data_IF_970966443479
#
_entry.id   IF_970966443479
#
_cell.length_a   1.000
_cell.length_b   1.000
_cell.length_c   1.000
_cell.angle_alpha   90.00
_cell.angle_beta   90.00
_cell.angle_gamma   90.00
#
_symmetry.space_group_name_H-M   'P 1'
#
loop_
_entity.id
_entity.type
_entity.pdbx_description
1 polymer ?
#
# COMPACT_ATOMS: atom_id res chain seq x y z
N UNK A 1 -8.72 -9.81 -12.49
CA UNK A 1 -7.87 -9.83 -11.41
C UNK A 1 -7.14 -8.82 -11.20
N UNK A 2 -7.32 -8.26 -9.89
CA UNK A 2 -6.12 -7.27 -9.52
C UNK A 2 -4.92 -7.17 -9.60
N UNK A 3 -4.19 -5.99 -9.86
CA UNK A 3 -2.35 -6.23 -10.41
C UNK A 3 -2.02 -6.14 -9.44
N UNK A 4 -0.97 -7.20 -9.02
CA UNK A 4 -0.35 -7.33 -7.18
C UNK A 4 0.62 -6.67 -7.37
N UNK A 5 1.20 -5.72 -6.69
CA UNK A 5 2.16 -4.98 -5.57
C UNK A 5 2.71 -6.00 -4.51
N UNK A 6 4.59 -5.77 -5.54
CA UNK A 6 5.34 -6.63 -4.41
C UNK A 6 5.77 -6.19 -3.20
N UNK A 7 5.51 -6.48 -2.40
CA UNK A 7 6.17 -6.24 -1.24
C UNK A 7 7.70 -6.54 -0.49
N UNK A 8 8.15 -5.10 -0.36
CA UNK A 8 9.86 -4.74 0.12
C UNK A 8 9.67 -5.05 1.17
N UNK A 9 11.15 -5.50 1.33
CA UNK A 9 11.93 -5.42 3.31
C UNK A 9 12.84 -4.22 3.41
N UNK A 10 12.56 -3.46 3.28
CA UNK A 10 13.50 -2.71 4.27
C UNK A 10 14.94 -2.97 4.83
N UNK A 11 15.88 -2.57 4.60
CA UNK A 11 16.95 -3.23 5.98
C UNK A 11 17.34 -2.46 6.99
N UNK A 12 17.36 -3.53 8.09
CA UNK A 12 17.50 -2.97 9.39
C UNK A 12 18.19 -4.01 10.34
N UNK A 13 17.73 -3.69 11.47
CA UNK A 13 18.46 -2.50 12.41
C UNK A 13 20.05 -2.10 12.00
N UNK A 14 20.51 -3.21 11.34
CA UNK A 14 22.12 -3.21 11.22
C UNK A 14 22.67 -3.94 10.08
N UNK A 15 22.56 -3.09 9.02
CA UNK A 15 23.04 -3.52 7.31
C UNK A 15 23.96 -3.84 7.68
N UNK A 16 25.39 -4.90 6.76
CA UNK A 16 26.45 -4.60 6.40
C UNK A 16 26.92 -3.31 5.75
N UNK A 17 28.17 -3.00 6.60
CA UNK A 17 29.01 -1.98 6.34
C UNK A 17 30.04 -2.26 5.71
N UNK A 18 30.55 -1.39 4.94
CA UNK A 18 29.79 -0.23 4.01
C UNK A 18 28.44 -0.64 3.32
N UNK A 19 27.52 0.62 3.54
CA UNK A 19 26.60 0.46 2.65
C UNK A 19 27.06 0.30 1.12
N UNK A 20 26.34 -0.52 -0.27
CA UNK A 20 26.16 -0.61 -1.06
C UNK A 20 25.52 0.59 -1.69
N UNK A 21 25.52 1.46 -2.82
CA UNK A 21 24.61 1.99 -3.29
C UNK A 21 23.30 1.66 -3.78
N UNK A 22 22.40 2.09 -3.29
CA UNK A 22 20.56 1.88 -3.58
C UNK A 22 20.12 0.85 -3.05
N UNK A 23 21.15 0.08 -2.01
CA UNK A 23 20.82 -0.98 -0.93
C UNK A 23 19.80 -0.45 0.22
N UNK A 24 19.75 0.93 0.05
CA UNK A 24 18.33 1.22 0.93
C UNK A 24 17.31 1.99 0.05
N UNK A 25 17.14 1.59 -1.08
CA UNK A 25 16.33 2.28 -1.67
C UNK A 25 14.77 1.27 -2.15
N UNK A 26 13.76 1.80 -2.00
CA UNK A 26 12.31 1.53 -2.28
C UNK A 26 11.80 1.96 -3.88
N UNK A 27 10.79 1.00 -4.08
CA UNK A 27 10.40 1.56 -5.78
C UNK A 27 8.98 1.68 -5.18
N UNK A 28 7.96 2.62 -5.78
CA UNK A 28 6.87 2.86 -6.31
C UNK A 28 6.29 2.02 -7.28
N UNK A 29 4.84 1.69 -7.45
CA UNK A 29 4.81 0.74 -8.76
C UNK A 29 3.01 1.48 -8.92
N UNK A 30 3.27 2.07 -10.42
CA UNK A 30 1.90 2.62 -10.52
C UNK A 30 0.75 1.77 -10.78
N UNK A 31 -0.57 2.85 -10.08
CA UNK A 31 -1.40 1.59 -10.06
C UNK A 31 -2.46 1.76 -10.98
N UNK A 32 -3.17 0.38 -11.04
CA UNK A 32 -4.23 -0.04 -12.25
C UNK A 32 -5.07 0.49 -11.64
N UNK A 33 -5.58 1.61 -12.37
CA UNK A 33 -6.81 2.43 -12.23
C UNK A 33 -8.02 1.47 -13.03
N UNK A 34 -7.91 0.46 -13.69
CA UNK A 34 -8.84 -0.32 -14.32
C UNK A 34 -9.71 -1.39 -13.45
N UNK A 35 -8.45 -2.87 -13.25
CA UNK A 35 -8.37 -3.62 -12.56
C UNK A 35 -8.11 -3.55 -10.48
N UNK A 36 -7.31 -2.58 -10.31
CA UNK A 36 -7.34 -1.76 -8.61
C UNK A 36 -5.98 -3.07 -8.92
N UNK A 37 -5.50 -3.03 -7.52
CA UNK A 37 -3.90 -3.52 -7.37
C UNK A 37 -4.49 -4.15 -6.02
N UNK A 38 -3.40 -5.37 -6.01
CA UNK A 38 -3.67 -6.32 -4.40
C UNK A 38 -2.09 -6.22 -4.23
N UNK A 39 -2.34 -6.96 -2.68
CA UNK A 39 -0.90 -7.71 -2.26
C UNK A 39 -1.20 -8.78 -0.96
N UNK A 40 -0.55 -8.98 -0.59
CA UNK A 40 -0.58 -10.03 0.48
C UNK A 40 0.00 -9.31 1.70
N UNK A 41 -1.31 -9.80 2.90
CA UNK A 41 -0.80 -9.07 4.34
C UNK A 41 -0.38 -10.06 5.00
N UNK A 42 0.78 -10.26 5.65
CA UNK A 42 1.19 -10.96 6.86
C UNK A 42 0.68 -10.48 8.29
N UNK A 43 0.34 -8.90 8.38
CA UNK A 43 0.48 -8.07 9.73
C UNK A 43 1.46 -7.24 10.16
N UNK A 44 2.35 -7.08 9.27
CA UNK A 44 2.93 -6.05 9.92
C UNK A 44 3.60 -5.27 8.44
N UNK A 45 2.59 -4.76 7.13
CA UNK A 45 3.13 -4.01 6.14
C UNK A 45 2.47 -2.57 6.57
N UNK A 46 3.32 -1.58 5.82
CA UNK A 46 3.33 -0.20 5.66
C UNK A 46 2.69 0.26 4.29
N UNK A 47 1.84 0.58 3.91
CA UNK A 47 1.23 0.87 2.66
C UNK A 47 1.53 2.56 2.61
N UNK A 48 2.58 2.75 1.46
CA UNK A 48 2.72 4.14 0.84
C UNK A 48 2.15 4.26 -0.08
N UNK A 49 1.53 5.64 -0.64
CA UNK A 49 0.63 5.86 -1.37
C UNK A 49 1.16 7.13 -1.73
N UNK A 50 1.42 7.54 -2.99
CA UNK A 50 2.44 9.17 -3.94
C UNK A 50 1.11 8.99 -4.80
N UNK A 51 1.07 10.94 -4.79
CA UNK A 51 0.14 11.28 -6.24
C UNK A 51 1.28 11.89 -6.91
N UNK A 52 1.82 11.42 -8.33
CA UNK A 52 2.83 11.65 -9.32
C UNK A 52 1.88 12.51 -10.48
N UNK A 53 0.48 12.89 -10.33
CA UNK A 53 -0.36 13.55 -11.13
C UNK A 53 -0.29 15.06 -11.12
N UNK A 54 -0.60 15.82 -11.39
CA UNK A 54 -0.64 17.04 -11.53
C UNK A 54 -1.98 17.71 -11.20
N UNK A 55 -3.23 17.24 -10.70
CA UNK A 55 -4.22 17.50 -10.27
C UNK A 55 -4.27 16.51 -8.83
N UNK A 56 -5.59 16.91 -7.81
CA UNK A 56 -5.70 16.05 -6.83
C UNK A 56 -6.35 14.77 -7.41
N UNK A 57 -6.12 13.31 -6.45
CA UNK A 57 -6.39 12.18 -7.31
C UNK A 57 -6.94 11.68 -5.59
N UNK A 58 -7.53 10.30 -5.52
CA UNK A 58 -7.90 9.65 -4.92
C UNK A 58 -7.52 8.23 -4.61
N UNK A 59 -8.01 7.56 -3.90
CA UNK A 59 -6.97 6.15 -3.42
C UNK A 59 -8.17 5.12 -2.74
N UNK A 60 -8.68 3.89 -2.22
CA UNK A 60 -9.26 3.67 -1.29
C UNK A 60 -8.45 2.49 -0.77
N UNK A 61 -8.95 1.91 0.00
CA UNK A 61 -8.62 0.53 0.85
C UNK A 61 -9.36 0.01 0.83
N UNK A 62 -10.25 -1.60 0.56
CA UNK A 62 -11.17 -1.73 0.98
C UNK A 62 -10.95 -2.90 2.24
N UNK A 63 -11.62 -2.89 3.30
CA UNK A 63 -11.49 -3.83 4.50
C UNK A 63 -12.79 -5.13 4.51
N UNK A 64 -12.45 -6.30 5.09
CA UNK A 64 -13.67 -7.27 5.58
C UNK A 64 -14.37 -6.71 7.02
N UNK A 65 -15.38 -7.02 7.41
CA UNK A 65 -16.28 -7.23 8.50
C UNK A 65 -15.28 -8.14 9.23
N UNK A 66 -15.19 -7.17 10.48
CA UNK A 66 -14.31 -8.28 12.09
C UNK A 66 -15.28 -8.96 12.50
N UNK A 67 -15.05 -10.18 13.32
CA UNK A 67 -15.87 -10.86 14.41
C UNK A 67 -17.32 -10.22 14.97
N UNK A 68 -16.89 -8.94 14.95
CA UNK A 68 -18.17 -7.85 15.28
C UNK A 68 -19.15 -7.01 14.52
N UNK A 69 -18.52 -7.56 13.13
CA UNK A 69 -19.36 -6.76 12.19
C UNK A 69 -19.07 -5.64 11.71
N UNK A 70 -17.92 -5.32 12.43
CA UNK A 70 -17.16 -3.87 12.14
C UNK A 70 -16.09 -3.53 10.97
N UNK A 71 -16.21 -2.84 9.97
CA UNK A 71 -15.06 -2.06 8.83
C UNK A 71 -14.66 -0.87 8.71
N UNK A 72 -13.76 -0.85 8.29
CA UNK A 72 -12.84 0.33 8.64
C UNK A 72 -12.42 0.39 6.94
N UNK A 73 -13.33 0.42 5.71
CA UNK A 73 -13.43 1.19 4.31
C UNK A 73 -12.62 1.85 4.47
N UNK A 74 -11.42 2.64 4.10
CA UNK A 74 -10.99 3.88 3.32
C UNK A 74 -11.64 3.95 2.24
N UNK A 75 -12.30 5.29 2.10
CA UNK A 75 -13.20 5.69 0.61
C UNK A 75 -12.58 7.30 0.22
N UNK A 76 -12.49 7.16 -1.04
CA UNK A 76 -12.60 8.67 -1.52
C UNK A 76 -11.42 9.10 -0.78
N UNK A 77 -10.11 8.24 -0.47
CA UNK A 77 -9.40 9.60 0.24
C UNK A 77 -8.56 10.93 -0.59
N UNK A 78 -8.70 11.81 -0.69
CA UNK A 78 -8.02 12.78 -1.10
C UNK A 78 -6.44 13.10 -1.19
N UNK A 79 -6.01 13.23 -2.51
CA UNK A 79 -4.55 13.54 -2.14
C UNK A 79 -4.05 14.05 -3.04
N UNK A 80 -3.48 15.47 -2.78
CA UNK A 80 -3.07 16.70 -3.65
C UNK A 80 -1.78 16.55 -4.72
N UNK A 81 -1.75 16.69 -5.76
CA UNK A 81 -0.30 16.54 -6.28
C UNK A 81 0.52 16.59 -5.90
N UNK A 82 1.49 15.97 -6.04
CA UNK A 82 2.84 15.71 -5.12
C UNK A 82 2.91 15.26 -3.08
N UNK A 83 1.85 15.13 -3.35
CA UNK A 83 1.32 14.80 -1.60
C UNK A 83 1.89 13.34 -1.67
N UNK A 84 2.24 12.42 -0.41
CA UNK A 84 2.28 11.54 0.01
C UNK A 84 1.60 11.39 1.05
N UNK A 85 1.04 9.38 1.51
CA UNK A 85 0.16 9.38 2.72
C UNK A 85 0.42 7.95 2.69
N UNK A 86 0.12 7.35 4.24
CA UNK A 86 0.73 6.21 4.73
C UNK A 86 -0.38 5.18 5.40
N UNK A 87 -0.26 4.58 5.66
CA UNK A 87 -1.24 3.47 6.31
C UNK A 87 -0.79 2.19 6.44
N UNK A 88 -0.32 1.90 7.90
CA UNK A 88 -0.01 1.08 8.83
C UNK A 88 -1.16 -0.22 9.00
N UNK A 89 -0.43 -1.32 8.63
CA UNK A 89 -1.76 -2.48 8.61
C UNK A 89 -1.04 -2.93 10.12
N UNK A 90 -1.23 -2.53 11.20
CA UNK A 90 -1.37 -2.91 12.21
C UNK A 90 -1.82 -4.48 13.09
N UNK A 91 -3.18 -4.39 12.46
CA UNK A 91 -3.38 -6.10 12.19
C UNK A 91 -4.04 -6.22 11.10
N UNK A 92 -4.40 -7.79 11.15
CA UNK A 92 -4.82 -8.30 9.85
C UNK A 92 -6.13 -8.49 9.93
N UNK A 93 -6.89 -8.78 11.00
CA UNK A 93 -8.22 -8.81 11.41
C UNK A 93 -8.63 -7.59 10.83
N UNK A 94 -10.09 -7.34 9.80
CA UNK A 94 -10.64 -6.74 9.44
C UNK A 94 -10.57 -5.91 8.33
N UNK A 95 -9.37 -5.94 7.42
CA UNK A 95 -8.11 -5.73 6.74
C UNK A 95 -8.27 -7.14 5.40
N UNK A 96 -8.16 -8.42 5.90
CA UNK A 96 -8.12 -9.37 5.21
C UNK A 96 -9.10 -9.94 4.48
N UNK A 97 -9.09 -9.95 3.35
CA UNK A 97 -9.65 -10.46 2.18
C UNK A 97 -9.76 -12.08 1.99
N UNK A 98 -10.39 -12.70 0.91
CA UNK A 98 -10.09 -13.85 0.20
C UNK A 98 -8.84 -13.70 -0.22
N UNK A 99 -7.97 -14.78 -0.06
CA UNK A 99 -6.21 -15.30 0.12
C UNK A 99 -5.15 -14.54 0.44
N UNK A 100 -6.00 -13.89 1.84
CA UNK A 100 -4.86 -13.19 2.63
C UNK A 100 -4.64 -11.81 1.64
N UNK A 101 -5.25 -11.60 1.21
CA UNK A 101 -5.01 -9.90 0.48
C UNK A 101 -6.08 -8.60 0.70
N UNK A 102 -4.97 -7.67 0.68
CA UNK A 102 -5.30 -6.21 0.57
C UNK A 102 -5.74 -5.66 -1.05
N UNK A 103 -7.17 -5.52 -1.11
CA UNK A 103 -7.46 -4.36 -2.22
C UNK A 103 -7.04 -3.39 -1.97
N UNK A 104 -6.35 -2.51 -3.29
CA UNK A 104 -6.34 -1.32 -3.51
C UNK A 104 -7.03 -0.87 -5.12
N UNK A 105 -7.61 0.39 -4.76
CA UNK A 105 -8.15 1.56 -6.00
C UNK A 105 -7.71 2.80 -5.81
N UNK A 106 -7.26 2.81 -7.13
CA UNK A 106 -7.36 4.51 -7.24
C UNK A 106 -8.16 5.35 -8.55
N UNK A 107 -8.12 6.82 -8.46
CA UNK A 107 -9.03 7.17 -10.00
C UNK A 107 -8.25 7.63 -11.05
N UNK A 108 -6.53 7.12 -10.58
CA UNK A 108 -5.56 7.35 -11.77
C UNK A 108 -4.29 6.72 -11.76
N UNK A 109 -3.80 6.74 -12.82
CA UNK A 109 -2.47 5.15 -13.06
C UNK A 109 -1.40 6.36 -11.69
N UNK A 110 -1.32 7.82 -12.06
CA UNK A 110 -0.22 8.35 -12.00
C UNK A 110 -0.48 8.43 -10.07
N UNK A 111 -1.07 8.07 -9.65
CA UNK A 111 -1.31 7.00 -8.04
C UNK A 111 -0.06 6.38 -7.89
N UNK A 112 0.60 6.25 -7.26
CA UNK A 112 1.19 5.23 -6.83
C UNK A 112 1.53 4.58 -5.69
N UNK A 113 2.16 2.85 -5.32
CA UNK A 113 1.77 2.34 -4.45
C UNK A 113 3.07 1.40 -3.87
N UNK A 114 3.67 1.76 -3.06
CA UNK A 114 4.77 0.60 -2.98
C UNK A 114 4.27 0.17 -1.46
N UNK A 115 4.37 -1.03 -1.20
CA UNK A 115 4.49 -1.96 0.39
C UNK A 115 5.44 -2.27 1.02
N UNK A 116 5.80 -1.65 2.16
CA UNK A 116 6.74 -2.22 2.73
C UNK A 116 6.40 -3.01 4.10
N UNK A 117 7.63 -4.07 4.64
CA UNK A 117 7.30 -4.57 5.37
C UNK A 117 8.29 -4.39 6.79
N UNK A 118 7.72 -4.34 7.54
CA UNK A 118 8.00 -3.23 9.08
C UNK A 118 8.47 -4.52 10.09
N UNK A 119 9.43 -5.56 9.61
CA UNK A 119 9.74 -6.83 10.49
C UNK A 119 10.85 -6.17 11.37
#
# INVERSE_FOLDING_TARGET
MATAITTQTPKGPHPTIPVSANALDFTFANSDNAAGNDFVITGRQLLLVFNNDVGAQTFTISSVADQFGRKGDITTYSLDAGEYAAFWFGNVVGWKQALNKILLASSNDNVQFAVLNLD
#
